data_IF_375714963941
#
_entry.id   IF_375714963941
#
_cell.length_a   1.000
_cell.length_b   1.000
_cell.length_c   1.000
_cell.angle_alpha   90.00
_cell.angle_beta   90.00
_cell.angle_gamma   90.00
#
_symmetry.space_group_name_H-M   'P 1'
#
loop_
_entity.id
_entity.type
_entity.pdbx_description
1 polymer ?
#
# COMPACT_ATOMS: atom_id res chain seq x y z
N UNK A 1 17.09 -12.58 0.79
CA UNK A 1 15.43 -13.39 0.29
C UNK A 1 15.20 -12.82 -1.33
N UNK A 2 14.79 -13.76 -1.80
CA UNK A 2 14.37 -13.71 -3.32
C UNK A 2 12.87 -12.73 -3.07
N UNK A 3 12.80 -11.60 -4.22
CA UNK A 3 11.96 -10.65 -3.89
C UNK A 3 10.38 -11.21 -4.73
N UNK A 4 10.36 -12.20 -5.35
CA UNK A 4 9.48 -12.93 -5.84
C UNK A 4 8.79 -13.71 -4.72
N UNK A 5 9.84 -14.58 -3.91
CA UNK A 5 9.51 -15.27 -2.38
C UNK A 5 8.60 -14.49 -1.51
N UNK A 6 9.47 -12.97 -1.60
CA UNK A 6 8.94 -11.81 -0.26
C UNK A 6 7.62 -11.16 -0.84
N UNK A 7 7.38 -11.38 -1.99
CA UNK A 7 5.74 -10.46 -2.72
C UNK A 7 4.50 -11.84 -2.32
N UNK A 8 5.35 -12.88 -2.71
CA UNK A 8 3.97 -14.53 -2.53
C UNK A 8 3.75 -14.48 -1.03
N UNK A 9 4.78 -13.97 -0.34
CA UNK A 9 4.33 -13.83 1.09
C UNK A 9 3.31 -13.04 1.98
N UNK A 10 3.74 -12.03 0.84
CA UNK A 10 3.02 -10.59 1.38
C UNK A 10 1.32 -11.00 0.73
N UNK A 11 1.43 -11.57 -0.66
CA UNK A 11 -0.21 -12.12 -0.92
C UNK A 11 -1.00 -12.60 0.09
N UNK A 12 -0.60 -13.54 0.73
CA UNK A 12 -1.15 -14.32 2.24
C UNK A 12 -1.76 -13.20 3.16
N UNK A 13 -0.86 -11.98 3.19
CA UNK A 13 -1.76 -10.87 4.37
C UNK A 13 -2.67 -9.98 3.83
N UNK A 14 -2.46 -9.10 4.49
CA UNK A 14 -3.20 -8.16 4.00
C UNK A 14 -2.75 -6.81 4.70
N UNK A 15 -2.10 -6.90 6.19
CA UNK A 15 -1.68 -5.91 6.58
C UNK A 15 -0.17 -5.77 6.92
N UNK A 16 0.23 -4.67 7.26
CA UNK A 16 1.55 -4.07 7.06
C UNK A 16 1.93 -2.82 7.96
N UNK A 17 3.14 -2.45 8.30
CA UNK A 17 3.89 -1.37 8.55
C UNK A 17 4.44 -0.67 7.38
N UNK A 18 4.02 0.53 6.92
CA UNK A 18 4.86 1.49 5.68
C UNK A 18 5.75 2.17 6.16
N UNK A 19 7.04 2.63 5.71
CA UNK A 19 7.44 2.93 6.45
C UNK A 19 7.99 3.97 5.41
N UNK A 20 8.14 5.56 5.57
CA UNK A 20 8.34 6.71 4.78
C UNK A 20 9.17 7.08 5.66
N UNK A 21 10.36 8.34 4.46
CA UNK A 21 10.88 8.98 5.06
C UNK A 21 10.61 10.92 5.53
N UNK A 22 10.77 11.07 6.95
CA UNK A 22 10.52 12.08 7.55
C UNK A 22 11.69 13.50 6.47
N UNK A 23 10.84 15.12 6.56
CA UNK A 23 12.11 15.59 6.42
C UNK A 23 13.39 15.42 6.84
N UNK A 24 13.53 15.36 7.97
CA UNK A 24 14.24 15.11 8.87
C UNK A 24 15.73 13.77 9.46
N UNK A 25 14.76 12.97 7.77
CA UNK A 25 15.56 11.64 7.61
C UNK A 25 15.27 10.38 8.18
N UNK A 26 14.18 10.60 9.50
CA UNK A 26 13.64 9.69 10.33
C UNK A 26 12.47 8.97 9.62
N UNK A 27 12.52 7.49 10.16
CA UNK A 27 11.23 6.87 9.20
C UNK A 27 9.94 7.29 10.09
N UNK A 28 8.64 7.38 9.62
CA UNK A 28 7.49 7.62 10.06
C UNK A 28 6.84 5.89 9.71
N UNK A 29 6.06 5.51 10.40
CA UNK A 29 5.87 4.19 10.39
C UNK A 29 4.23 4.09 10.89
N UNK A 30 3.13 3.83 9.38
CA UNK A 30 2.26 3.51 9.64
C UNK A 30 1.66 2.25 9.53
N UNK A 31 0.40 2.18 10.06
CA UNK A 31 0.07 0.87 10.23
C UNK A 31 -1.29 0.78 8.69
N UNK A 32 -1.18 0.19 8.01
CA UNK A 32 -1.92 0.33 6.20
C UNK A 32 -2.47 -1.77 6.04
N UNK A 33 -3.45 -1.65 5.42
CA UNK A 33 -4.39 -2.41 4.76
C UNK A 33 -3.72 -2.11 3.11
N UNK A 34 -3.20 -3.19 2.79
CA UNK A 34 -2.72 -3.19 1.18
C UNK A 34 -3.06 -4.24 0.43
N UNK A 35 -3.04 -3.87 -1.27
CA UNK A 35 -3.17 -5.54 -2.13
C UNK A 35 -2.44 -5.64 -2.65
N UNK A 36 -2.29 -6.41 -3.46
CA UNK A 36 -0.73 -7.19 -4.02
C UNK A 36 -1.52 -7.28 -5.71
N UNK A 37 -0.99 -6.18 -6.34
CA UNK A 37 -1.30 -6.92 -8.02
C UNK A 37 -1.00 -7.78 -8.66
N UNK A 38 -1.85 -8.41 -9.76
CA UNK A 38 -1.09 -9.42 -10.40
C UNK A 38 0.13 -8.91 -11.28
N UNK A 39 0.84 -7.53 -10.87
CA UNK A 39 1.86 -7.14 -11.70
C UNK A 39 2.53 -6.83 -10.10
N UNK A 40 2.55 -7.36 -9.46
CA UNK A 40 3.37 -7.17 -8.08
C UNK A 40 3.56 -6.16 -7.68
N UNK A 41 2.87 -4.91 -7.96
CA UNK A 41 2.80 -3.63 -7.49
C UNK A 41 2.12 -3.68 -5.80
N UNK A 42 2.28 -3.31 -5.06
CA UNK A 42 1.31 -2.83 -3.90
C UNK A 42 0.34 -1.67 -3.64
N UNK A 43 -0.80 -1.78 -3.71
CA UNK A 43 -0.97 -0.40 -3.31
C UNK A 43 -2.25 -0.45 -2.18
N UNK A 44 -2.01 1.11 -1.65
CA UNK A 44 -2.75 1.36 -0.66
C UNK A 44 -3.51 2.64 -0.20
N UNK A 45 -4.69 2.76 0.12
CA UNK A 45 -5.98 4.18 -0.07
C UNK A 45 -5.15 4.76 1.15
N UNK A 46 -5.01 6.23 0.45
CA UNK A 46 -4.29 7.25 1.67
C UNK A 46 -5.28 8.31 1.16
N UNK A 47 -5.09 9.29 2.20
CA UNK A 47 -5.74 10.62 2.22
C UNK A 47 -4.47 11.43 1.44
N UNK A 48 -4.72 12.91 0.88
CA UNK A 48 -3.20 13.85 0.31
C UNK A 48 -3.22 14.68 1.72
N UNK A 49 -4.08 14.14 2.66
CA UNK A 49 -3.30 15.25 3.57
C UNK A 49 -2.57 14.34 4.98
N UNK A 50 -2.38 13.11 4.75
CA UNK A 50 -1.39 12.82 5.62
C UNK A 50 -0.05 12.38 5.82
N UNK A 51 0.88 12.62 6.62
CA UNK A 51 2.38 12.59 6.37
C UNK A 51 2.88 11.97 5.58
N UNK A 52 2.29 10.44 5.30
CA UNK A 52 2.66 9.34 4.69
C UNK A 52 2.88 9.79 3.29
N UNK A 53 2.04 10.36 3.14
CA UNK A 53 1.18 11.05 1.73
C UNK A 53 2.31 11.82 1.41
N UNK A 54 2.88 13.01 2.26
CA UNK A 54 3.54 14.34 2.07
C UNK A 54 5.30 13.71 1.59
N UNK A 55 5.09 12.51 2.83
CA UNK A 55 6.54 12.15 2.97
C UNK A 55 6.96 11.12 1.62
N UNK A 56 5.97 10.33 0.88
CA UNK A 56 6.39 10.12 -0.13
C UNK A 56 6.52 10.43 -1.39
N UNK A 57 5.86 11.90 -1.67
CA UNK A 57 5.59 12.39 -3.00
C UNK A 57 7.08 13.36 -2.56
N UNK A 58 7.91 13.95 -1.59
CA UNK A 58 9.11 14.36 -1.50
C UNK A 58 10.38 13.27 -1.71
N UNK A 59 10.34 11.77 -1.04
CA UNK A 59 11.54 10.61 -1.03
C UNK A 59 10.82 9.93 -1.49
N UNK A 60 10.88 9.46 -2.28
CA UNK A 60 9.95 8.17 -3.07
C UNK A 60 10.42 6.34 -2.38
N UNK A 61 11.58 6.93 -1.83
CA UNK A 61 11.85 5.34 -0.69
C UNK A 61 10.69 4.85 -0.15
N UNK A 62 10.31 3.69 -0.15
CA UNK A 62 9.17 3.57 1.02
C UNK A 62 9.98 1.82 1.64
N UNK A 63 9.54 1.24 2.25
CA UNK A 63 9.26 0.02 3.24
C UNK A 63 8.02 -0.66 3.69
N UNK A 64 7.87 -1.67 3.16
CA UNK A 64 6.52 -2.32 3.82
C UNK A 64 7.30 -3.55 4.74
N UNK A 65 7.03 -3.55 5.88
CA UNK A 65 7.09 -4.27 6.66
C UNK A 65 5.74 -5.15 6.92
N UNK A 66 5.88 -6.95 6.60
CA UNK A 66 4.57 -7.79 6.63
C UNK A 66 5.26 -9.10 7.51
N UNK A 67 4.64 -9.09 8.59
CA UNK A 67 4.97 -10.26 9.55
C UNK A 67 3.36 -11.44 9.64
N UNK A 68 3.52 -12.31 10.18
CA UNK A 68 2.82 -13.42 10.00
C UNK A 68 3.10 -13.46 11.68
N UNK A 69 1.55 -13.78 12.21
CA UNK A 69 0.75 -13.35 13.40
C UNK A 69 1.88 -13.81 14.43
N UNK A 70 2.47 -15.13 14.60
CA UNK A 70 3.34 -15.27 15.29
C UNK A 70 4.75 -14.47 15.36
N UNK A 71 4.84 -13.62 14.72
CA UNK A 71 6.29 -13.27 14.43
C UNK A 71 7.71 -13.80 13.97
N UNK A 72 7.20 -15.25 14.08
CA UNK A 72 8.38 -16.23 13.59
C UNK A 72 8.60 -16.01 11.93
N UNK A 73 8.15 -15.45 11.46
CA UNK A 73 8.11 -15.22 9.42
C UNK A 73 8.16 -13.65 9.77
N UNK A 74 8.91 -12.72 8.82
CA UNK A 74 8.00 -11.70 8.16
C UNK A 74 9.34 -11.18 7.00
N UNK A 75 8.96 -10.39 6.21
CA UNK A 75 9.08 -9.42 5.12
C UNK A 75 9.53 -8.34 5.13
N UNK A 76 10.46 -7.30 4.46
CA UNK A 76 10.19 -6.08 4.48
C UNK A 76 10.75 -6.10 3.16
N UNK A 77 9.53 -5.31 2.29
CA UNK A 77 9.85 -5.38 0.93
C UNK A 77 10.17 -3.76 1.08
N UNK A 78 11.38 -3.72 0.01
CA UNK A 78 11.91 -2.28 -0.08
C UNK A 78 11.83 -1.54 -1.42
N UNK A 79 10.74 -0.13 -1.75
CA UNK A 79 10.42 0.19 -3.09
C UNK A 79 10.45 1.45 -3.55
N UNK A 80 9.96 1.80 -4.26
CA UNK A 80 9.70 3.00 -5.01
C UNK A 80 8.16 3.46 -4.84
N UNK A 81 8.00 4.55 -4.21
CA UNK A 81 6.33 5.15 -4.06
C UNK A 81 5.93 5.62 -5.86
N UNK A 82 5.08 5.37 -5.75
CA UNK A 82 4.01 6.51 -6.71
C UNK A 82 2.60 7.04 -6.60
N UNK A 83 2.49 8.14 -6.63
CA UNK A 83 0.90 8.41 -6.02
C UNK A 83 0.56 9.22 -7.18
N UNK A 84 -1.03 8.62 -7.53
CA UNK A 84 -1.84 8.81 -8.04
C UNK A 84 -2.31 10.24 -7.88
N UNK A 85 -3.16 10.96 -9.09
CA UNK A 85 -3.48 12.16 -8.66
C UNK A 85 -4.56 11.89 -7.81
N UNK A 86 -5.27 12.78 -6.74
CA UNK A 86 -6.51 13.11 -5.84
C UNK A 86 -7.60 12.70 -6.57
N UNK A 87 -8.54 11.88 -6.13
CA UNK A 87 -10.19 11.74 -6.38
C UNK A 87 -10.38 12.95 -6.98
N UNK A 88 -11.05 13.29 -7.84
CA UNK A 88 -12.08 14.41 -8.50
C UNK A 88 -13.19 14.23 -8.34
N UNK A 89 -13.15 13.03 -9.21
CA UNK A 89 -14.75 12.68 -9.89
C UNK A 89 -15.25 11.58 -9.52
N UNK A 90 -16.30 11.06 -9.17
CA UNK A 90 -16.41 9.90 -8.66
C UNK A 90 -16.23 8.53 -10.07
N UNK A 91 -15.91 8.85 -10.98
CA UNK A 91 -15.99 7.72 -11.99
C UNK A 91 -14.26 8.35 -12.34
N UNK A 92 -13.61 8.63 -12.03
CA UNK A 92 -12.01 9.29 -12.40
C UNK A 92 -11.51 8.36 -12.61
N UNK A 93 -10.08 7.62 -13.15
CA UNK A 93 -8.98 6.65 -12.61
C UNK A 93 -8.78 6.53 -11.60
N UNK A 94 -8.46 7.21 -10.53
CA UNK A 94 -8.02 7.01 -9.14
C UNK A 94 -9.15 6.45 -8.62
N UNK A 95 -10.41 7.00 -8.31
CA UNK A 95 -11.24 6.09 -7.79
C UNK A 95 -11.73 4.61 -8.66
N UNK A 96 -11.43 4.53 -10.07
CA UNK A 96 -11.35 3.14 -10.50
C UNK A 96 -10.32 2.24 -9.60
N UNK A 97 -9.03 2.57 -9.40
CA UNK A 97 -8.24 1.95 -9.11
C UNK A 97 -8.42 1.27 -7.30
N UNK A 98 -9.02 2.59 -6.40
CA UNK A 98 -9.50 2.16 -5.26
C UNK A 98 -10.57 1.58 -5.45
N UNK A 99 -11.87 1.32 -6.25
CA UNK A 99 -12.38 0.24 -6.12
C UNK A 99 -11.68 -1.62 -6.45
N UNK A 100 -10.62 -1.19 -7.55
CA UNK A 100 -9.91 -2.39 -7.47
C UNK A 100 -9.01 -2.92 -5.94
N UNK A 101 -8.25 -2.17 -5.39
CA UNK A 101 -7.99 -2.39 -4.34
C UNK A 101 -8.88 -2.54 -3.11
N UNK A 102 -9.82 -1.81 -3.29
CA UNK A 102 -11.02 -2.66 -2.02
C UNK A 102 -11.62 -3.94 -2.46
N UNK A 103 -11.60 -4.32 -3.74
CA UNK A 103 -12.43 -5.44 -3.89
C UNK A 103 -11.13 -6.66 -3.78
N UNK A 104 -9.80 -6.28 -3.67
CA UNK A 104 -8.81 -7.43 -3.84
C UNK A 104 -8.12 -7.18 -1.73
N UNK A 105 -8.59 -6.00 -1.37
CA UNK A 105 -8.56 -6.47 0.16
C UNK A 105 -9.16 -6.51 1.21
N UNK A 106 -10.85 -6.51 0.67
CA UNK A 106 -12.39 -6.32 1.46
C UNK A 106 -13.12 -7.42 0.72
N UNK A 107 -13.42 -7.27 -0.51
CA UNK A 107 -14.30 -7.93 -1.04
C UNK A 107 -15.75 -7.35 -2.05
N UNK A 108 -16.66 -7.15 -2.22
CA UNK A 108 -17.43 -6.39 -2.68
C UNK A 108 -17.84 -5.63 -1.32
N UNK A 109 -18.35 -4.21 -1.95
CA UNK A 109 -18.48 -3.33 -1.43
C UNK A 109 -20.18 -3.06 -1.42
N UNK A 110 -21.02 -2.88 -0.64
CA UNK A 110 -22.18 -3.22 -0.44
C UNK A 110 -23.15 -1.65 -1.30
N UNK A 111 -22.22 -0.84 -1.38
CA UNK A 111 -22.99 0.64 -2.18
C UNK A 111 -21.50 0.82 -2.62
N UNK A 112 -21.26 0.65 -4.29
CA UNK A 112 -20.03 1.20 -5.14
C UNK A 112 -20.23 2.93 -5.44
N UNK A 113 -21.86 3.47 -5.02
CA UNK A 113 -22.21 4.58 -5.39
C UNK A 113 -21.75 5.31 -4.21
N UNK A 114 -21.83 5.32 -3.15
CA UNK A 114 -21.68 5.76 -1.86
C UNK A 114 -20.17 5.75 -1.49
N UNK A 115 -19.36 4.83 -2.23
CA UNK A 115 -17.64 4.43 -1.98
C UNK A 115 -17.03 5.44 -2.61
N UNK A 116 -17.77 5.83 -4.05
CA UNK A 116 -16.99 6.28 -5.01
C UNK A 116 -17.09 7.94 -4.70
N UNK A 117 -18.20 8.39 -3.62
CA UNK A 117 -18.84 9.35 -3.10
C UNK A 117 -17.46 10.00 -2.61
N UNK A 118 -17.30 8.76 -1.35
CA UNK A 118 -16.41 8.68 -0.10
C UNK A 118 -14.93 9.12 -0.57
N UNK A 119 -14.48 8.57 -1.87
CA UNK A 119 -13.52 8.87 -2.17
C UNK A 119 -13.21 9.94 -2.36
N UNK A 120 -13.57 10.75 -3.13
CA UNK A 120 -13.50 12.43 -3.30
C UNK A 120 -13.60 13.04 -2.42
N UNK A 121 -14.69 12.44 -1.51
CA UNK A 121 -14.74 13.44 -0.32
C UNK A 121 -13.56 13.91 0.36
N UNK A 122 -13.34 12.49 0.62
CA UNK A 122 -12.36 12.28 1.49
C UNK A 122 -10.68 13.12 1.08
N UNK A 123 -10.89 13.42 -0.28
CA UNK A 123 -9.48 13.32 -0.94
C UNK A 123 -8.64 12.29 -1.02
N UNK A 124 -8.98 10.96 -1.43
CA UNK A 124 -7.87 9.62 -1.47
C UNK A 124 -7.51 9.78 -2.09
N UNK A 125 -6.37 9.11 -2.87
CA UNK A 125 -5.37 8.38 -3.60
C UNK A 125 -5.10 7.30 -3.42
N UNK A 126 -4.33 6.63 -4.57
CA UNK A 126 -3.20 5.46 -4.12
C UNK A 126 -2.45 5.37 -4.23
N UNK A 127 -1.52 5.30 -3.44
CA UNK A 127 -0.03 4.75 -3.16
C UNK A 127 0.27 3.75 -3.70
N UNK A 128 1.12 3.06 -4.78
CA UNK A 128 1.77 2.61 -5.42
C UNK A 128 3.16 2.46 -4.74
N UNK A 129 3.55 1.11 -4.52
CA UNK A 129 4.93 0.15 -4.48
C UNK A 129 5.19 -0.26 -5.19
N UNK A 130 6.59 0.26 -5.90
CA UNK A 130 7.73 -0.62 -6.95
C UNK A 130 8.51 -1.65 -6.34
N UNK A 131 8.26 -2.61 -5.73
CA UNK A 131 9.25 -3.87 -5.38
C UNK A 131 10.44 -3.87 -6.14
N UNK A 132 11.72 -3.54 -5.18
CA UNK A 132 12.87 -3.45 -5.73
C UNK A 132 13.65 -4.78 -5.18
N UNK A 133 13.69 -4.63 -3.54
CA UNK A 133 14.25 -5.53 -3.48
C UNK A 133 13.81 -5.83 -1.75
N UNK A 134 14.50 -6.99 -1.04
CA UNK A 134 13.72 -7.84 0.30
C UNK A 134 14.43 -8.24 0.78
N UNK A 135 14.10 -8.61 2.38
CA UNK A 135 15.09 -9.01 2.99
C UNK A 135 14.20 -9.66 4.22
N UNK A 136 14.36 -10.39 5.05
CA UNK A 136 13.76 -11.26 6.29
C UNK A 136 13.59 -12.35 6.70
N UNK A 137 13.05 -13.22 7.29
CA UNK A 137 12.54 -14.84 7.79
C UNK A 137 11.33 -15.10 7.04
N UNK A 138 11.61 -16.17 5.71
CA UNK A 138 10.83 -16.63 5.62
C UNK A 138 10.40 -18.01 6.55
N UNK A 139 8.62 -18.73 6.60
CA UNK A 139 8.97 -19.88 6.88
C UNK A 139 9.53 -20.64 6.02
N UNK A 140 10.47 -21.96 6.82
CA UNK A 140 10.87 -23.46 5.87
C UNK A 140 9.72 -23.77 5.31
N UNK A 141 10.29 -24.34 3.97
CA UNK A 141 8.91 -25.25 3.50
C UNK A 141 8.47 -26.40 3.62
#
# INVERSE_FOLDING_TARGET
MDLTDAIEFARTRQDGVLVTIKRDGRPQLSNITYSVGDDGVFRVSVTASRAKTANARRDERVSLHVTRDDFYAYAVIEGRAEVTPVASDPHDATVEELIDYYRAAAGEHPDWDDYRRVMVADGRLVLRIHPERAYGMLPSP
#
